data_IF_526748130044
#
_entry.id   IF_526748130044
#
_cell.length_a   1.000
_cell.length_b   1.000
_cell.length_c   1.000
_cell.angle_alpha   90.00
_cell.angle_beta   90.00
_cell.angle_gamma   90.00
#
_symmetry.space_group_name_H-M   'P 1'
#
loop_
_entity.id
_entity.type
_entity.pdbx_description
1 polymer ?
#
# COMPACT_ATOMS: atom_id res chain seq x y z
N UNK A 1 10.71 -7.80 9.96
CA UNK A 1 10.31 -8.26 8.68
C UNK A 1 8.80 -8.11 9.02
N UNK A 2 8.07 -7.58 8.20
CA UNK A 2 6.35 -7.44 7.80
C UNK A 2 6.07 -8.40 6.52
N UNK A 3 5.26 -9.48 6.83
CA UNK A 3 5.07 -10.17 6.36
C UNK A 3 3.95 -9.39 4.99
N UNK A 4 4.01 -9.46 3.57
CA UNK A 4 3.47 -8.64 2.89
C UNK A 4 2.63 -9.60 2.43
N UNK A 5 1.19 -9.68 2.07
CA UNK A 5 -0.09 -10.51 1.99
C UNK A 5 -0.82 -9.35 0.78
N UNK A 6 -1.16 -10.05 -0.57
CA UNK A 6 -1.16 -9.64 -1.83
C UNK A 6 -2.89 -9.75 -1.78
N UNK A 7 -3.72 -9.59 -2.26
CA UNK A 7 -4.92 -9.45 -2.56
C UNK A 7 -4.94 -9.77 -3.87
N UNK A 8 -5.98 -10.43 -4.72
CA UNK A 8 -6.28 -11.01 -5.80
C UNK A 8 -6.69 -9.45 -6.57
N UNK A 9 -7.14 -8.22 -6.02
CA UNK A 9 -6.98 -7.07 -7.04
C UNK A 9 -5.64 -5.99 -6.90
N UNK A 10 -4.97 -6.06 -5.91
CA UNK A 10 -3.62 -5.77 -6.10
C UNK A 10 -2.89 -6.48 -6.68
N UNK A 11 -3.05 -8.06 -7.59
CA UNK A 11 -2.17 -8.71 -8.25
C UNK A 11 -2.57 -8.26 -9.65
N UNK A 12 -4.02 -7.83 -10.09
CA UNK A 12 -4.77 -7.58 -10.94
C UNK A 12 -4.04 -6.09 -11.08
N UNK A 13 -3.93 -5.30 -10.60
CA UNK A 13 -3.34 -3.89 -10.70
C UNK A 13 -1.93 -4.12 -11.12
N UNK A 14 -1.27 -4.62 -10.38
CA UNK A 14 0.45 -4.85 -10.67
C UNK A 14 0.60 -5.48 -12.12
N UNK A 15 -0.06 -6.57 -12.46
CA UNK A 15 -0.27 -7.03 -14.06
C UNK A 15 -0.01 -5.80 -14.85
N UNK A 16 -0.94 -4.74 -14.52
CA UNK A 16 -1.25 -4.30 -15.86
C UNK A 16 -0.05 -3.14 -15.66
N UNK A 17 0.91 -3.29 -15.06
CA UNK A 17 2.35 -2.62 -15.10
C UNK A 17 3.42 -3.55 -15.39
N UNK A 18 2.97 -4.81 -15.54
CA UNK A 18 4.23 -5.78 -15.79
C UNK A 18 4.65 -5.39 -17.04
N UNK A 19 4.59 -4.57 -18.24
CA UNK A 19 4.98 -3.80 -19.41
C UNK A 19 6.02 -2.56 -18.76
N UNK A 20 5.78 -2.25 -18.37
CA UNK A 20 6.21 -0.47 -17.47
C UNK A 20 7.36 -1.20 -16.48
N UNK A 21 8.44 -1.36 -17.02
CA UNK A 21 9.82 -1.97 -16.26
C UNK A 21 10.04 -0.61 -15.19
N UNK A 22 10.24 0.24 -15.43
CA UNK A 22 10.28 1.37 -14.57
C UNK A 22 9.31 1.85 -13.45
N UNK A 23 8.29 1.43 -13.56
CA UNK A 23 7.36 1.31 -12.47
C UNK A 23 7.16 0.24 -11.66
N UNK A 24 7.44 -1.12 -11.98
CA UNK A 24 7.60 -2.28 -11.76
C UNK A 24 8.52 -2.34 -10.39
N UNK A 25 9.71 -1.60 -11.38
CA UNK A 25 11.12 -1.05 -10.10
C UNK A 25 10.34 -0.08 -8.79
N UNK A 26 9.85 0.98 -9.11
CA UNK A 26 9.55 1.31 -8.31
C UNK A 26 8.19 0.56 -7.14
N UNK A 27 7.23 -0.02 -7.76
CA UNK A 27 6.67 -1.37 -6.96
C UNK A 27 7.70 -2.32 -6.13
N UNK A 28 8.20 -2.61 -6.69
CA UNK A 28 9.22 -3.89 -6.12
C UNK A 28 10.31 -3.23 -4.84
N UNK A 29 10.60 -1.95 -4.64
CA UNK A 29 11.25 -1.08 -3.77
C UNK A 29 10.26 -0.44 -3.05
N UNK A 30 9.04 -0.24 -3.43
CA UNK A 30 8.37 0.26 -2.46
C UNK A 30 7.99 -1.08 -1.25
N UNK A 31 7.62 -1.93 -1.87
CA UNK A 31 7.00 -3.62 -1.67
C UNK A 31 8.33 -4.01 -0.27
N UNK A 32 9.46 -3.76 -0.75
CA UNK A 32 10.89 -4.28 0.22
C UNK A 32 10.77 -2.98 1.37
N UNK A 33 10.46 -2.45 1.21
CA UNK A 33 10.40 -0.69 2.01
C UNK A 33 9.80 -1.06 3.16
N UNK A 34 8.40 -1.66 2.63
CA UNK A 34 7.36 -2.57 3.73
C UNK A 34 7.53 -3.15 4.20
N UNK A 35 8.19 -4.37 3.52
CA UNK A 35 8.46 -5.72 4.42
C UNK A 35 9.79 -5.08 5.68
N UNK A 36 10.60 -4.50 5.33
CA UNK A 36 11.98 -4.39 6.25
C UNK A 36 11.63 -3.04 7.26
N UNK A 37 10.67 -1.94 6.82
CA UNK A 37 10.30 -1.37 7.48
C UNK A 37 9.07 -0.04 7.25
N UNK A 38 7.78 -0.30 7.29
CA UNK A 38 6.38 0.03 6.73
C UNK A 38 6.72 1.20 7.53
N UNK A 39 7.32 1.88 8.14
CA UNK A 39 7.10 3.75 8.62
C UNK A 39 8.19 4.47 8.24
N UNK A 40 9.37 3.60 7.05
CA UNK A 40 10.35 4.51 6.50
C UNK A 40 9.93 5.71 6.42
N UNK A 41 10.51 6.94 6.18
CA UNK A 41 9.73 8.01 5.43
C UNK A 41 9.66 8.24 3.78
N UNK A 42 10.32 7.28 3.12
CA UNK A 42 9.92 7.18 2.00
C UNK A 42 8.83 6.66 1.34
N UNK A 43 8.11 6.20 2.13
CA UNK A 43 6.89 5.52 2.03
C UNK A 43 5.66 6.44 1.94
N UNK A 44 6.20 7.48 2.82
CA UNK A 44 5.13 8.70 2.97
C UNK A 44 3.53 8.02 3.48
N UNK A 45 3.48 7.13 4.10
CA UNK A 45 2.92 6.33 4.53
C UNK A 45 1.09 7.70 5.26
N UNK A 46 -0.01 7.38 4.68
CA UNK A 46 -1.13 8.10 5.13
C UNK A 46 -2.41 7.95 5.00
N UNK A 47 -3.43 7.93 6.13
CA UNK A 47 -4.61 7.40 6.37
C UNK A 47 -5.26 7.70 5.11
N UNK A 48 -6.31 6.87 4.75
CA UNK A 48 -6.90 6.96 3.67
C UNK A 48 -8.31 7.49 4.45
N UNK A 49 -8.39 8.30 3.87
CA UNK A 49 -10.13 9.39 4.83
C UNK A 49 -11.12 8.62 4.08
N UNK A 50 -11.63 7.73 3.04
CA UNK A 50 -12.67 6.99 2.59
C UNK A 50 -12.80 5.97 2.85
N UNK A 51 -11.59 5.43 3.66
CA UNK A 51 -11.45 4.12 4.22
C UNK A 51 -10.59 4.23 5.85
N UNK A 52 -11.50 4.11 6.99
CA UNK A 52 -10.44 4.47 8.06
C UNK A 52 -9.79 3.40 8.40
N UNK A 53 -9.72 1.66 7.81
CA UNK A 53 -9.20 0.82 7.96
C UNK A 53 -8.12 0.60 7.22
N UNK A 54 -7.35 1.49 5.94
CA UNK A 54 -7.20 1.64 5.05
C UNK A 54 -6.17 2.58 5.01
N UNK A 55 -4.72 2.36 4.55
CA UNK A 55 -3.68 3.45 4.78
C UNK A 55 -3.08 3.30 3.00
N UNK A 56 -2.56 3.97 2.70
CA UNK A 56 -1.79 4.23 1.79
C UNK A 56 -0.51 4.32 1.36
N UNK A 57 0.40 4.01 0.62
CA UNK A 57 1.71 4.22 1.20
C UNK A 57 2.46 4.41 -0.94
N UNK A 58 3.13 5.67 -0.78
CA UNK A 58 3.82 6.39 -1.84
C UNK A 58 4.53 5.04 -2.69
N UNK A 59 4.10 5.11 -3.78
CA UNK A 59 5.31 3.99 -4.88
C UNK A 59 5.97 5.46 -5.98
N UNK A 60 4.98 6.52 -6.32
CA UNK A 60 5.85 7.73 -6.77
C UNK A 60 4.60 8.52 -7.05
N UNK A 61 5.37 9.63 -7.97
CA UNK A 61 4.26 10.98 -7.44
C UNK A 61 2.91 10.57 -7.98
N UNK A 62 2.52 9.60 -8.89
CA UNK A 62 1.26 9.44 -9.85
C UNK A 62 0.91 8.45 -8.76
N UNK A 63 1.19 7.16 -8.27
CA UNK A 63 0.98 5.91 -8.35
C UNK A 63 1.23 5.72 -6.59
N UNK A 64 -0.09 5.25 -5.66
CA UNK A 64 -0.22 4.78 -4.55
C UNK A 64 -0.56 3.23 -4.31
N UNK A 65 -0.05 2.60 -3.66
CA UNK A 65 -0.30 1.40 -2.89
C UNK A 65 -1.10 1.67 -1.62
N UNK A 66 -2.34 0.93 -1.29
CA UNK A 66 -3.06 0.74 -0.57
C UNK A 66 -3.02 -0.51 0.23
N UNK A 67 -2.85 -0.27 1.63
CA UNK A 67 -2.73 -1.79 2.14
C UNK A 67 -3.63 -1.50 3.56
N UNK A 68 -3.93 -2.24 3.86
CA UNK A 68 -4.72 -2.76 5.64
C UNK A 68 -3.79 -3.78 6.55
N UNK A 69 -3.57 -3.02 7.68
CA UNK A 69 -2.59 -3.88 8.88
C UNK A 69 -3.86 -4.75 9.43
N UNK A 70 -3.46 -5.86 9.17
CA UNK A 70 -4.73 -6.47 10.06
C UNK A 70 -4.74 -6.85 11.38
N UNK A 71 -4.02 -5.80 11.69
CA UNK A 71 -4.08 -6.01 14.05
C UNK A 71 -4.07 -4.53 14.02
N UNK A 72 -4.87 -4.11 15.11
CA UNK A 72 -4.43 -2.79 15.69
C UNK A 72 -4.50 -2.71 17.31
N UNK A 73 -3.40 -2.08 17.57
CA UNK A 73 -3.08 -2.07 18.90
C UNK A 73 -4.21 -2.06 19.50
N UNK A 74 -4.23 -1.73 21.45
CA UNK A 74 -5.55 -1.42 21.77
C UNK A 74 -5.46 -0.26 22.07
N UNK A 75 -4.34 0.78 21.58
CA UNK A 75 -4.22 2.21 21.50
C UNK A 75 -4.62 2.75 20.31
N UNK A 76 -5.70 1.88 19.50
CA UNK A 76 -5.93 2.49 18.23
C UNK A 76 -4.96 2.74 16.83
N UNK A 77 -3.71 2.77 17.33
CA UNK A 77 -2.55 2.70 15.76
C UNK A 77 -2.48 0.91 15.37
N UNK A 78 -2.76 1.48 14.13
CA UNK A 78 -1.95 0.46 13.71
C UNK A 78 -0.87 -0.78 13.85
N UNK A 79 -0.77 -2.28 14.35
CA UNK A 79 0.04 -2.85 14.86
C UNK A 79 1.17 -3.18 13.09
N UNK A 80 2.24 -2.06 12.86
CA UNK A 80 3.03 -2.54 12.01
C UNK A 80 4.12 -3.60 11.50
N UNK A 81 4.11 -4.28 12.92
CA UNK A 81 4.54 -5.69 12.75
C UNK A 81 4.08 -6.74 12.37
N UNK A 82 2.94 -6.58 12.35
CA UNK A 82 1.77 -7.49 12.17
C UNK A 82 1.95 -7.88 10.18
N UNK A 83 1.28 -8.82 9.93
CA UNK A 83 1.19 -8.71 7.79
C UNK A 83 0.66 -7.75 7.51
N UNK A 84 0.41 -7.28 6.40
CA UNK A 84 0.32 -5.84 6.05
C UNK A 84 -0.41 -7.01 4.97
N UNK A 85 -2.40 -6.53 4.58
CA UNK A 85 -2.86 -6.79 3.62
C UNK A 85 -2.70 -5.61 2.30
N UNK A 86 -1.91 -6.34 0.97
CA UNK A 86 -1.75 -5.60 0.29
C UNK A 86 -3.15 -5.34 -0.63
N UNK A 87 -4.08 -3.90 -0.53
CA UNK A 87 -5.34 -3.97 -0.95
C UNK A 87 -5.39 -3.75 -2.93
N UNK A 88 -4.85 -2.31 -3.51
CA UNK A 88 -4.98 -2.03 -4.29
C UNK A 88 -3.52 -1.30 -4.71
N UNK A 89 -3.30 -1.18 -6.42
CA UNK A 89 -2.41 -0.56 -6.57
C UNK A 89 -2.69 0.70 -7.71
N UNK A 90 -3.38 2.21 -7.33
CA UNK A 90 -4.06 2.91 -7.98
C UNK A 90 -3.03 4.28 -8.48
N UNK A 91 -3.94 5.37 -9.32
CA UNK A 91 -3.23 6.27 -8.97
C UNK A 91 -3.77 7.17 -7.90
N UNK A 92 -3.39 8.77 -7.53
CA UNK A 92 -3.86 9.18 -6.20
C UNK A 92 -5.32 9.95 -6.44
N UNK A 93 -5.58 10.03 -7.63
CA UNK A 93 -6.84 10.36 -7.77
C UNK A 93 -8.32 9.30 -7.46
N UNK A 94 -7.84 8.13 -7.80
CA UNK A 94 -8.69 6.68 -8.23
C UNK A 94 -8.77 6.66 -6.92
N UNK A 95 -7.43 6.36 -5.95
CA UNK A 95 -7.94 5.73 -4.29
C UNK A 95 -8.41 6.89 -3.80
N UNK A 96 -9.04 8.40 -4.01
CA UNK A 96 -9.05 9.09 -2.85
C UNK A 96 -10.87 9.43 -3.73
N UNK A 97 -11.36 8.50 -4.81
CA UNK A 97 -12.45 9.06 -5.30
C UNK A 97 -13.27 8.17 -4.52
N UNK A 98 -14.57 9.26 -4.19
CA UNK A 98 -15.98 8.54 -3.33
C UNK A 98 -16.57 7.48 -4.50
N UNK A 99 -16.95 6.44 -4.27
CA UNK A 99 -17.71 5.62 -5.03
C UNK A 99 -19.26 6.26 -5.22
N UNK A 100 -19.97 6.94 -6.33
CA UNK A 100 -20.62 7.48 -6.16
C UNK A 100 -21.93 6.47 -6.19
#
# INVERSE_FOLDING_TARGET
MSKLIPTKKFIEDAERFRRQTAIMKKIAKTLRLLEENPLHPGLRLERIVNDPTAWAVRVDQRYRLSLDPERMLPAGNPDWSAPLRLLRLLDHDDLYRYPR
#
